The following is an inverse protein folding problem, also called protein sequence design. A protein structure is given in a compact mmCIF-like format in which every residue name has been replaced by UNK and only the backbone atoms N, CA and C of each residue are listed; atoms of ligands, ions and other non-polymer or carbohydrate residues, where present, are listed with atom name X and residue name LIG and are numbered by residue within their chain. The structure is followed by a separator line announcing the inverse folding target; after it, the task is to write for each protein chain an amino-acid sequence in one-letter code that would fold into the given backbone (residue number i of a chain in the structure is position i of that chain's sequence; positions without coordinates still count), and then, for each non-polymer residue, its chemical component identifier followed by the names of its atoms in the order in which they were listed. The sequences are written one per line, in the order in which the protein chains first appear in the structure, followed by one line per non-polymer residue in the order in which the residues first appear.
data_IF_543434733096
#
_entry.id   IF_543434733096
#
_cell.length_a   1.000
_cell.length_b   1.000
_cell.length_c   1.000
_cell.angle_alpha   90.00
_cell.angle_beta   90.00
_cell.angle_gamma   90.00
#
_symmetry.space_group_name_H-M   'P 1'
#
loop_
_entity.id
_entity.type
_entity.pdbx_description
1 polymer ?
#
# COMPACT_ATOMS: atom_id res chain seq x y z
N UNK A 1 -5.43 -20.44 -0.72
CA UNK A 1 -4.03 -20.95 -1.61
C UNK A 1 -2.97 -19.47 -1.38
N UNK A 2 -2.40 -19.49 -0.45
CA UNK A 2 -1.49 -18.07 0.08
C UNK A 2 -0.59 -18.11 -1.23
N UNK A 3 -1.12 -17.13 -2.21
CA UNK A 3 -0.28 -16.73 -3.33
C UNK A 3 1.09 -16.27 -2.69
N UNK A 4 2.24 -16.36 -3.90
CA UNK A 4 3.60 -15.86 -3.55
C UNK A 4 3.35 -13.96 -3.73
N UNK A 5 1.78 -13.40 -2.98
CA UNK A 5 2.17 -11.47 -2.97
C UNK A 5 2.54 -11.55 -1.82
N UNK A 6 2.29 -9.85 -1.52
CA UNK A 6 2.59 -9.41 -0.33
C UNK A 6 1.01 -8.72 -0.32
N UNK A 7 1.05 -8.37 0.88
CA UNK A 7 -0.84 -7.92 1.32
C UNK A 7 -0.46 -6.45 1.96
N UNK A 8 0.35 -5.92 2.12
CA UNK A 8 0.61 -4.77 1.79
C UNK A 8 2.23 -3.81 1.86
N UNK A 9 2.30 -3.15 1.56
CA UNK A 9 3.96 -2.45 1.45
C UNK A 9 3.52 -1.33 1.05
N UNK A 10 5.02 -0.45 1.29
CA UNK A 10 5.13 1.10 1.02
C UNK A 10 6.80 1.00 0.69
N UNK A 11 6.87 1.66 -0.21
CA UNK A 11 8.88 1.76 -0.90
C UNK A 11 9.32 3.06 -1.07
N UNK A 12 9.69 3.59 -0.35
CA UNK A 12 10.53 5.15 -0.42
C UNK A 12 10.52 5.73 -1.84
N UNK A 13 10.03 6.09 -2.41
CA UNK A 13 10.42 5.75 -4.01
C UNK A 13 11.90 6.69 -4.32
N UNK A 14 12.29 7.42 -3.69
CA UNK A 14 13.39 8.31 -3.27
C UNK A 14 14.91 7.51 -3.40
N UNK A 15 14.92 6.42 -2.46
CA UNK A 15 15.32 5.71 -2.02
C UNK A 15 16.00 4.35 -2.09
N UNK A 16 14.58 3.60 -1.99
CA UNK A 16 14.14 2.15 -2.92
C UNK A 16 13.95 1.34 -1.50
N UNK A 17 14.26 1.80 -0.11
CA UNK A 17 13.86 0.79 1.28
C UNK A 17 12.66 0.96 1.24
N UNK A 18 12.30 -0.05 1.85
CA UNK A 18 10.88 0.15 2.91
C UNK A 18 10.49 -1.07 3.03
N UNK A 19 8.74 -1.10 3.59
CA UNK A 19 8.75 -2.45 4.29
C UNK A 19 7.48 -2.86 3.39
N UNK A 20 7.58 -4.47 3.70
CA UNK A 20 6.42 -4.68 3.19
C UNK A 20 5.75 -6.42 4.14
N UNK A 21 4.41 -6.61 4.34
CA UNK A 21 3.69 -6.90 4.90
C UNK A 21 2.99 -8.34 4.27
N UNK A 22 3.09 -9.48 4.92
CA UNK A 22 2.47 -10.47 4.45
C UNK A 22 1.69 -11.53 5.40
N UNK A 23 0.72 -11.79 5.79
CA UNK A 23 -0.05 -12.72 6.88
C UNK A 23 0.43 -12.04 8.23
N UNK A 24 1.46 -12.91 8.95
CA UNK A 24 1.89 -12.55 10.60
C UNK A 24 3.07 -12.09 9.96
N UNK A 25 3.58 -12.08 8.92
CA UNK A 25 5.13 -11.65 8.74
C UNK A 25 5.26 -10.02 8.22
N UNK A 26 6.28 -9.48 8.54
CA UNK A 26 6.50 -8.25 7.63
C UNK A 26 8.40 -8.28 7.09
N UNK A 27 9.01 -7.55 6.36
CA UNK A 27 10.05 -7.75 6.15
C UNK A 27 10.98 -5.71 5.69
N UNK A 28 11.75 -5.60 6.17
CA UNK A 28 12.21 -4.12 5.55
C UNK A 28 13.15 -4.92 3.99
N UNK A 29 12.89 -4.46 3.00
CA UNK A 29 13.63 -4.75 1.55
C UNK A 29 14.17 -3.28 1.10
N UNK A 30 15.07 -3.26 0.29
CA UNK A 30 15.55 -2.03 -0.39
C UNK A 30 15.29 -3.20 -2.14
N UNK A 31 14.44 -2.04 -2.64
CA UNK A 31 14.29 -2.43 -4.26
C UNK A 31 15.31 -2.17 -5.16
N UNK A 32 16.29 -2.88 -5.81
CA UNK A 32 16.57 -1.95 -7.04
C UNK A 32 16.10 -2.33 -8.39
N UNK A 33 16.25 -1.00 -8.86
CA UNK A 33 15.33 -1.39 -10.32
C UNK A 33 15.48 -2.00 -11.41
N UNK A 34 14.76 -2.23 -12.27
CA UNK A 34 15.12 -3.60 -13.17
C UNK A 34 16.29 -4.34 -12.92
N UNK A 35 16.29 -5.03 -12.11
CA UNK A 35 16.95 -5.79 -11.74
C UNK A 35 16.29 -7.12 -10.82
N UNK A 36 16.87 -8.02 -10.29
CA UNK A 36 16.12 -9.13 -9.75
C UNK A 36 16.77 -9.27 -8.28
N UNK A 37 18.02 -8.43 -8.27
CA UNK A 37 18.64 -8.55 -6.92
C UNK A 37 18.18 -8.00 -5.40
N UNK A 38 16.87 -7.57 -5.89
CA UNK A 38 16.37 -6.45 -4.38
C UNK A 38 16.97 -7.38 -3.27
N UNK A 39 17.15 -6.48 -1.75
CA UNK A 39 17.68 -7.30 -0.65
C UNK A 39 16.38 -7.07 0.47
N UNK A 40 16.74 -8.25 1.56
CA UNK A 40 16.11 -8.24 2.79
C UNK A 40 16.95 -6.98 3.27
N UNK A 41 16.50 -6.13 3.93
CA UNK A 41 17.40 -5.37 5.15
C UNK A 41 17.13 -5.90 6.55
N UNK A 42 16.33 -6.34 6.27
CA UNK A 42 15.70 -7.00 7.53
C UNK A 42 14.38 -7.75 7.78
N UNK A 43 14.42 -8.81 8.74
CA UNK A 43 13.05 -9.60 8.48
C UNK A 43 13.52 -11.05 7.51
N UNK A 44 12.22 -11.47 7.38
CA UNK A 44 11.06 -12.20 8.02
C UNK A 44 10.83 -11.91 9.18
N UNK A 45 10.19 -11.03 10.10
CA UNK A 45 10.14 -11.13 11.59
C UNK A 45 8.17 -11.21 11.72
N UNK A 46 7.71 -11.87 12.76
CA UNK A 46 6.66 -11.47 12.75
C UNK A 46 5.89 -10.21 12.99
N UNK A 47 4.70 -9.85 12.70
CA UNK A 47 4.98 -8.25 12.99
C UNK A 47 4.08 -7.83 14.55
N UNK A 48 3.49 -8.69 15.37
CA UNK A 48 2.89 -8.12 16.30
C UNK A 48 4.09 -8.43 17.47
N UNK A 49 5.50 -9.27 16.80
CA UNK A 49 6.50 -8.78 18.31
C UNK A 49 7.27 -7.81 17.83
N UNK A 50 6.90 -7.22 16.86
CA UNK A 50 7.90 -6.07 16.64
C UNK A 50 7.40 -4.60 16.74
N UNK A 51 6.05 -4.57 16.56
CA UNK A 51 4.69 -3.42 15.83
C UNK A 51 3.73 -3.79 17.63
N UNK A 52 4.48 -3.02 18.55
CA UNK A 52 3.10 -2.80 19.81
C UNK A 52 2.07 -1.88 19.57
N UNK A 53 2.19 -1.23 18.49
CA UNK A 53 1.27 0.04 17.90
C UNK A 53 0.41 -0.68 17.16
N UNK A 54 0.39 -2.01 16.23
CA UNK A 54 -0.49 -2.52 15.79
C UNK A 54 -0.95 -3.14 16.33
N UNK A 55 -0.38 -4.07 17.70
CA UNK A 55 -1.01 -5.02 18.90
C UNK A 55 -1.94 -4.19 19.24
N UNK A 56 -2.16 -3.34 19.92
CA UNK A 56 -2.34 -2.22 20.83
C UNK A 56 -3.96 -1.29 19.74
N UNK A 57 -3.73 -1.36 18.44
CA UNK A 57 -4.47 -0.80 17.43
C UNK A 57 -5.57 -2.11 17.11
N UNK A 58 -5.34 -3.29 17.69
CA UNK A 58 -6.27 -4.64 17.21
C UNK A 58 -5.60 -4.90 16.18
N UNK A 59 -4.65 -4.65 15.21
CA UNK A 59 -5.02 -5.46 13.67
C UNK A 59 -4.32 -7.10 13.70
N UNK A 60 -5.13 -7.67 13.27
CA UNK A 60 -4.70 -9.12 12.97
C UNK A 60 -4.19 -9.64 11.40
N UNK A 61 -3.89 -8.09 10.49
CA UNK A 61 -3.37 -7.79 9.66
C UNK A 61 -2.99 -6.18 8.81
N UNK A 62 -2.50 -6.19 7.94
CA UNK A 62 -1.86 -4.99 7.40
C UNK A 62 -2.11 -5.16 5.93
N UNK A 63 -3.55 -4.25 5.39
CA UNK A 63 -4.20 -4.37 4.01
C UNK A 63 -3.54 -3.00 3.26
N UNK A 64 -3.47 -1.98 4.21
CA UNK A 64 -2.55 -0.78 3.32
C UNK A 64 -1.70 0.15 4.03
N UNK A 65 -0.52 0.56 3.91
CA UNK A 65 0.06 1.35 4.34
C UNK A 65 0.48 2.35 3.51
N UNK A 66 0.60 3.95 3.97
CA UNK A 66 1.13 4.89 3.27
C UNK A 66 2.03 6.19 4.54
N UNK A 67 2.86 6.78 4.40
CA UNK A 67 3.13 8.17 5.16
C UNK A 67 2.11 9.02 5.07
N UNK A 68 2.34 9.52 6.32
CA UNK A 68 1.43 10.83 6.37
C UNK A 68 2.30 12.00 5.88
N UNK A 69 2.51 13.05 5.10
CA UNK A 69 3.37 13.93 4.42
C UNK A 69 3.07 15.36 5.58
N UNK A 70 3.22 14.94 6.55
CA UNK A 70 2.68 16.09 7.15
C UNK A 70 4.68 16.64 8.58
N UNK A 71 5.48 15.55 8.24
CA UNK A 71 7.07 15.66 8.53
C UNK A 71 7.09 14.83 9.99
N UNK A 72 5.65 14.48 10.58
CA UNK A 72 5.43 13.52 11.74
C UNK A 72 6.83 12.18 12.12
N UNK A 73 6.62 11.65 11.01
CA UNK A 73 6.85 10.48 10.54
C UNK A 73 5.88 9.23 11.17
N UNK A 74 4.68 9.88 11.22
CA UNK A 74 3.61 8.98 11.39
C UNK A 74 3.12 8.06 9.99
N UNK A 75 2.72 6.86 9.79
CA UNK A 75 1.48 6.20 8.75
C UNK A 75 0.54 6.38 8.96
N UNK A 76 -0.08 6.28 8.02
CA UNK A 76 -1.77 5.55 7.81
C UNK A 76 -1.40 3.65 7.81
N UNK A 77 -2.34 3.00 8.77
CA UNK A 77 -2.10 1.88 8.85
C UNK A 77 -3.51 1.36 8.60
N UNK A 78 -4.21 0.50 7.81
CA UNK A 78 -5.19 -0.01 7.35
C UNK A 78 -5.19 -1.14 7.58
N UNK A 79 -6.53 -1.83 8.03
CA UNK A 79 -6.89 -3.79 8.14
C UNK A 79 -8.50 -3.20 8.73
N UNK A 80 -8.92 -3.89 7.59
CA UNK A 80 -10.35 -4.36 7.47
C UNK A 80 -11.06 -3.13 7.42
N UNK A 81 -11.61 -3.09 8.49
CA UNK A 81 -12.70 -1.74 8.49
C UNK A 81 -12.45 -0.21 9.04
N UNK A 82 -11.20 -0.53 9.56
CA UNK A 82 -10.58 0.22 10.58
C UNK A 82 -9.31 1.11 10.06
N UNK A 83 -8.62 1.83 10.54
CA UNK A 83 -7.43 2.45 10.59
C UNK A 83 -6.87 3.21 11.54
N UNK A 84 -5.53 3.09 11.45
CA UNK A 84 -4.50 4.11 13.01
C UNK A 84 -3.62 4.74 11.91
N UNK A 85 -3.30 5.44 12.81
CA UNK A 85 -1.91 6.64 12.17
C UNK A 85 -1.14 6.16 13.41
N UNK A 86 0.41 5.91 12.92
CA UNK A 86 1.12 5.10 14.00
C UNK A 86 2.34 6.52 13.37
N UNK A 87 2.84 6.63 14.86
CA UNK A 87 4.31 7.17 14.61
C UNK A 87 5.11 6.07 14.35
N UNK A 88 5.94 5.88 12.74
CA UNK A 88 6.77 4.87 12.68
C UNK A 88 8.20 4.79 13.18
N UNK A 89 8.76 5.62 13.97
CA UNK A 89 10.03 5.32 15.00
C UNK A 89 9.99 5.12 16.22
N UNK A 90 8.52 5.20 16.87
CA UNK A 90 8.44 5.34 18.07
C UNK A 90 7.73 3.70 18.25
N UNK A 91 7.23 3.13 17.04
CA UNK A 91 5.90 2.69 16.93
C UNK A 91 4.83 2.76 18.22
N UNK A 92 3.91 3.86 18.03
CA UNK A 92 2.89 4.52 19.05
C UNK A 92 1.79 4.76 18.12
N UNK A 93 0.64 4.50 18.63
CA UNK A 93 -0.08 4.68 17.70
C UNK A 93 -0.67 6.37 18.60
N UNK A 94 -0.57 7.12 17.44
CA UNK A 94 -1.23 8.49 17.56
C UNK A 94 -2.54 9.09 17.21
N UNK A 95 -3.37 8.30 16.53
CA UNK A 95 -4.54 8.08 16.19
C UNK A 95 -5.34 6.87 15.80
N UNK A 96 -6.88 6.81 16.21
CA UNK A 96 -7.33 5.43 16.33
C UNK A 96 -6.59 4.17 17.25
N UNK A 97 -7.43 2.94 16.63
CA UNK A 97 -8.14 2.59 15.84
C UNK A 97 -9.69 3.34 15.50
N UNK A 98 -9.39 3.43 14.46
CA UNK A 98 -10.93 4.28 14.26
C UNK A 98 -11.41 3.92 12.82
N UNK A 99 -12.57 4.12 12.63
CA UNK A 99 -13.90 3.72 11.76
C UNK A 99 -13.77 4.39 10.24
N UNK A 100 -12.82 3.26 9.17
CA UNK A 100 -12.67 3.97 7.69
C UNK A 100 -14.26 4.59 7.72
N UNK A 101 -15.63 4.14 7.97
CA UNK A 101 -16.90 4.52 7.58
C UNK A 101 -16.89 6.20 7.95
N UNK A 102 -16.94 5.87 9.69
CA UNK A 102 -16.76 7.70 10.05
C UNK A 102 -16.04 8.46 9.76
N UNK A 103 -14.87 8.44 9.11
CA UNK A 103 -13.56 9.10 9.23
C UNK A 103 -13.86 9.66 7.48
N UNK A 104 -13.73 8.97 6.63
CA UNK A 104 -14.06 8.85 5.41
C UNK A 104 -15.55 8.26 4.47
N UNK A 105 -16.58 9.65 5.20
CA UNK A 105 -18.20 8.89 4.60
C UNK A 105 -18.13 9.05 2.93
N UNK A 106 -16.92 9.94 2.36
CA UNK A 106 -17.20 10.28 1.05
C UNK A 106 -16.88 8.45 0.03
N UNK A 107 -15.61 7.68 0.70
CA UNK A 107 -14.89 6.61 0.39
C UNK A 107 -16.21 5.51 0.38
N UNK A 108 -17.11 5.85 1.98
CA UNK A 108 -18.08 4.65 1.77
C UNK A 108 -19.48 4.73 0.84
N UNK A 109 -19.46 6.05 0.66
CA UNK A 109 -20.70 6.93 -0.03
C UNK A 109 -20.06 6.13 -2.09
N UNK A 110 -18.58 6.12 -1.79
CA UNK A 110 -18.73 5.50 -3.28
C UNK A 110 -18.45 4.29 -3.40
N UNK A 111 -18.65 3.22 -1.96
CA UNK A 111 -18.67 1.45 -1.93
C UNK A 111 -17.11 0.85 -1.38
N UNK A 112 -16.58 2.16 -1.19
CA UNK A 112 -15.15 1.69 -0.33
C UNK A 112 -15.20 1.16 0.82
N UNK A 113 -15.27 0.27 1.33
CA UNK A 113 -15.97 -0.09 2.69
C UNK A 113 -14.38 -0.46 3.78
N UNK A 114 -13.70 -1.08 2.88
CA UNK A 114 -12.41 -1.25 3.36
C UNK A 114 -11.81 -0.33 2.02
N UNK A 115 -10.31 -0.73 2.37
CA UNK A 115 -8.90 -0.67 1.16
C UNK A 115 -8.18 -1.69 0.95
N UNK A 116 -8.05 -1.98 -0.35
CA UNK A 116 -7.33 -3.19 -0.18
C UNK A 116 -6.32 -2.86 -0.27
N UNK A 117 -5.59 -1.69 -1.43
CA UNK A 117 -4.30 -1.37 -1.38
C UNK A 117 -4.37 0.08 -1.59
N UNK A 118 -3.07 1.09 -1.35
CA UNK A 118 -3.30 2.15 -1.53
C UNK A 118 -2.05 2.67 -2.22
N UNK A 119 -2.04 3.82 -3.25
CA UNK A 119 -0.30 4.13 -3.96
C UNK A 119 -0.27 5.82 -3.76
N UNK A 120 0.25 6.52 -3.18
CA UNK A 120 0.34 8.06 -3.18
C UNK A 120 0.62 8.78 -4.34
N UNK A 121 -0.19 9.45 -5.04
CA UNK A 121 0.00 10.57 -6.03
C UNK A 121 1.09 10.90 -6.24
N UNK A 122 1.43 10.59 -7.28
CA UNK A 122 2.98 11.56 -7.50
C UNK A 122 3.08 12.71 -7.54
N UNK A 123 3.68 13.51 -6.95
CA UNK A 123 3.73 15.29 -6.75
C UNK A 123 2.81 15.80 -6.05
N UNK A 124 1.84 14.72 -5.46
CA UNK A 124 0.39 15.40 -4.70
C UNK A 124 0.47 14.68 -3.10
N UNK A 125 1.32 15.06 -2.41
CA UNK A 125 1.56 14.13 -1.01
C UNK A 125 0.23 13.95 -0.15
N UNK A 126 -0.89 14.78 -0.54
CA UNK A 126 -1.83 14.44 0.35
C UNK A 126 -2.96 14.03 -0.33
N UNK A 127 -2.74 13.27 -1.85
CA UNK A 127 -4.27 12.52 -2.31
C UNK A 127 -3.24 11.05 -2.69
N UNK A 128 -3.77 10.30 -2.47
CA UNK A 128 -3.55 8.67 -3.31
C UNK A 128 -4.92 8.32 -4.15
N UNK A 129 -4.58 7.14 -4.47
CA UNK A 129 -5.71 5.89 -5.34
C UNK A 129 -5.33 4.90 -4.25
N UNK A 130 -6.86 4.73 -3.72
CA UNK A 130 -7.38 3.34 -3.06
C UNK A 130 -8.04 2.43 -3.61
N UNK A 131 -7.31 1.20 -3.72
CA UNK A 131 -8.60 0.33 -4.28
C UNK A 131 -9.13 -0.71 -3.69
N UNK A 132 -10.08 -1.00 -4.09
CA UNK A 132 -10.60 -1.88 -3.53
C UNK A 132 -11.71 -2.73 -4.76
N UNK A 133 -11.39 -4.44 -4.40
CA UNK A 133 -11.55 -5.27 -5.47
C UNK A 133 -11.39 -4.79 -6.89
N UNK A 134 -12.27 -4.73 -8.16
CA UNK A 134 -12.14 -4.13 -9.29
C UNK A 134 -12.72 -2.61 -9.25
N UNK A 135 -11.98 -1.65 -8.00
CA UNK A 135 -12.67 -0.18 -8.77
C UNK A 135 -11.11 0.34 -7.80
N UNK A 136 -11.21 1.72 -8.25
CA UNK A 136 -10.41 2.68 -7.35
C UNK A 136 -10.73 4.04 -7.61
N UNK A 137 -10.76 4.93 -6.49
CA UNK A 137 -11.06 6.00 -5.91
C UNK A 137 -9.08 7.29 -6.34
N UNK A 138 -9.28 8.27 -6.69
CA UNK A 138 -8.25 9.22 -5.90
C UNK A 138 -9.16 10.14 -4.92
N UNK A 139 -8.55 10.17 -3.66
CA UNK A 139 -8.82 11.01 -2.53
C UNK A 139 -7.80 11.94 -2.11
N UNK A 140 -8.25 12.46 -1.39
CA UNK A 140 -7.65 13.51 -0.62
C UNK A 140 -7.45 12.84 1.41
N UNK A 141 -6.50 12.50 1.68
CA UNK A 141 -5.84 11.83 2.86
C UNK A 141 -6.27 12.66 3.82
N UNK A 142 -7.67 13.03 4.04
CA UNK A 142 -7.76 14.23 5.16
C UNK A 142 -8.76 13.89 6.15
N UNK A 143 -8.67 13.48 6.93
CA UNK A 143 -9.47 12.78 8.24
C UNK A 143 -10.53 13.75 8.44
N UNK A 144 -12.09 13.88 8.79
CA UNK A 144 -13.44 14.54 8.65
C UNK A 144 -13.07 15.90 7.64
N UNK A 145 -12.37 16.26 6.90
CA UNK A 145 -13.05 17.45 5.70
C UNK A 145 -13.74 16.23 5.22
N UNK A 146 -14.68 16.93 4.32
CA UNK A 146 -15.79 16.13 3.33
C UNK A 146 -14.77 16.25 1.90
N UNK A 147 -14.22 14.76 1.68
CA UNK A 147 -13.61 14.73 0.57
C UNK A 147 -14.50 14.22 -0.43
N UNK A 148 -13.73 15.03 -2.13
CA UNK A 148 -14.30 15.10 -3.12
C UNK A 148 -13.43 13.53 -4.05
N UNK A 149 -14.69 12.48 -3.80
CA UNK A 149 -14.21 11.10 -4.63
C UNK A 149 -14.67 11.14 -6.07
N UNK A 150 -13.79 11.80 -6.91
CA UNK A 150 -14.13 11.49 -8.71
C UNK A 150 -13.91 10.04 -8.48
N UNK A 151 -14.91 8.61 -8.60
CA UNK A 151 -14.56 7.05 -9.36
C UNK A 151 -14.39 7.36 -10.19
N UNK A 152 -13.17 6.76 -10.86
CA UNK A 152 -12.47 7.14 -12.49
C UNK A 152 -11.77 5.42 -12.69
N UNK A 153 -12.84 4.82 -13.51
CA UNK A 153 -12.16 3.55 -14.66
C UNK A 153 -12.30 2.10 -13.70
N UNK A 154 -12.90 1.32 -14.31
CA UNK A 154 -13.75 -0.13 -14.75
C UNK A 154 -12.46 -0.55 -16.16
N UNK A 155 -11.44 -1.21 -16.36
CA UNK A 155 -11.42 -1.54 -17.82
C UNK A 155 -9.70 -2.46 -17.38
N UNK A 156 -9.11 -2.66 -16.23
CA UNK A 156 -7.94 -3.46 -16.06
C UNK A 156 -7.59 -4.83 -16.48
N UNK A 157 -8.85 -4.96 -15.59
CA UNK A 157 -8.83 -6.54 -15.58
C UNK A 157 -8.27 -7.23 -14.56
N UNK A 158 -8.20 -6.15 -13.49
CA UNK A 158 -7.82 -6.23 -12.32
C UNK A 158 -8.96 -6.24 -11.63
N UNK A 159 -9.17 -7.95 -11.13
CA UNK A 159 -10.32 -8.12 -10.15
C UNK A 159 -10.19 -7.68 -8.56
N UNK A 160 -8.67 -7.28 -8.40
CA UNK A 160 -8.56 -7.05 -6.57
C UNK A 160 -6.91 -7.27 -6.68
N UNK A 161 -6.70 -6.40 -6.18
CA UNK A 161 -5.16 -6.18 -6.00
C UNK A 161 -4.77 -6.91 -4.09
N UNK A 162 -3.83 -7.11 -4.07
CA UNK A 162 -2.82 -7.39 -2.75
C UNK A 162 -2.01 -6.67 -1.95
N UNK A 163 -1.55 -5.66 -3.20
CA UNK A 163 -0.80 -4.50 -2.66
C UNK A 163 -0.54 -3.72 -3.85
N UNK A 164 -0.12 -2.58 -3.38
CA UNK A 164 0.41 -1.21 -4.42
C UNK A 164 1.81 -1.11 -3.84
N UNK A 165 2.91 -0.66 -4.49
CA UNK A 165 4.16 -0.13 -3.99
C UNK A 165 4.48 0.67 -5.18
N UNK A 166 5.34 2.24 -4.90
CA UNK A 166 5.82 3.09 -5.82
C UNK A 166 7.28 1.80 -6.03
N UNK A 167 7.47 2.34 -7.79
CA UNK A 167 8.34 1.77 -8.24
C UNK A 167 9.95 3.01 -8.58
N UNK A 168 11.01 2.83 -7.14
CA UNK A 168 11.87 3.45 -6.69
C UNK A 168 12.40 3.57 -8.07
N UNK A 169 13.62 5.24 -7.99
CA UNK A 169 13.65 5.10 -9.81
C UNK A 169 12.70 5.60 -10.59
N UNK A 170 11.58 5.39 -10.70
CA UNK A 170 10.72 5.91 -11.61
C UNK A 170 9.05 6.70 -11.01
N UNK A 171 9.43 7.95 -10.88
CA UNK A 171 8.03 8.51 -9.92
C UNK A 171 6.99 8.51 -10.25
N UNK A 172 6.89 7.83 -12.24
CA UNK A 172 5.37 8.21 -12.38
C UNK A 172 4.76 6.14 -12.30
N UNK A 173 5.75 5.58 -11.77
CA UNK A 173 5.93 4.46 -12.19
C UNK A 173 5.14 3.63 -10.76
N UNK A 174 4.14 2.35 -10.45
CA UNK A 174 4.05 1.72 -9.72
C UNK A 174 4.03 -0.20 -9.66
N UNK A 175 4.59 -0.36 -9.11
CA UNK A 175 4.33 -2.19 -9.13
C UNK A 175 2.83 -2.52 -8.66
N UNK A 176 2.09 -3.38 -8.76
CA UNK A 176 0.75 -3.68 -8.67
C UNK A 176 0.72 -5.11 -8.57
N UNK A 177 0.85 -5.70 -7.36
CA UNK A 177 0.67 -7.68 -6.96
C UNK A 177 -0.77 -7.70 -6.70
N UNK A 178 -0.92 -8.78 -7.39
CA UNK A 178 -1.95 -9.61 -7.34
C UNK A 178 -1.84 -11.46 -7.73
N UNK A 179 -2.01 -12.03 -6.57
CA UNK A 179 -1.37 -13.71 -6.35
C UNK A 179 -0.09 -13.77 -6.69
N UNK A 180 0.37 -14.60 -7.67
CA UNK A 180 1.67 -15.07 -7.73
C UNK A 180 2.28 -13.78 -8.39
N UNK A 181 1.59 -13.13 -9.19
CA UNK A 181 1.88 -11.92 -10.57
C UNK A 181 1.99 -10.63 -10.03
N UNK A 182 2.69 -9.63 -10.69
CA UNK A 182 2.88 -8.48 -10.90
C UNK A 182 2.64 -7.99 -12.39
N UNK A 183 2.68 -6.40 -12.14
CA UNK A 183 2.84 -5.64 -13.32
C UNK A 183 3.58 -4.40 -12.81
N UNK A 184 4.10 -3.62 -13.65
CA UNK A 184 4.67 -2.63 -13.74
C UNK A 184 3.73 -1.36 -14.44
N UNK A 185 3.00 -0.64 -13.98
CA UNK A 185 2.23 0.84 -14.79
C UNK A 185 2.64 2.15 -15.05
N UNK A 186 2.60 2.88 -15.35
CA UNK A 186 2.91 4.57 -15.74
C UNK A 186 1.47 4.82 -14.80
N UNK A 187 1.38 5.58 -13.95
CA UNK A 187 0.54 6.33 -13.49
C UNK A 187 0.36 7.97 -13.37
N UNK A 188 -0.35 8.59 -13.99
CA UNK A 188 -0.53 9.73 -14.60
C UNK A 188 -1.05 10.83 -13.67
N UNK A 189 -0.92 11.95 -13.13
CA UNK A 189 -1.86 12.91 -12.40
C UNK A 189 -2.89 12.60 -13.17
N UNK A 190 -3.74 11.96 -11.99
CA UNK A 190 -5.22 12.08 -11.94
C UNK A 190 -5.84 10.92 -12.77
N UNK A 191 -5.23 10.37 -13.52
CA UNK A 191 -5.41 8.93 -14.44
C UNK A 191 -4.50 8.20 -13.81
N UNK A 192 -5.24 6.73 -13.59
CA UNK A 192 -3.91 5.67 -14.34
C UNK A 192 -4.55 5.33 -15.41
N UNK A 193 -3.81 6.28 -16.45
CA UNK A 193 -3.47 5.44 -18.20
C UNK A 193 -2.78 4.12 -18.24
N UNK A 194 -3.38 3.30 -18.26
CA UNK A 194 -2.32 1.74 -18.25
C UNK A 194 -1.84 1.75 -19.16
N UNK A 195 -0.63 2.54 -19.25
CA UNK A 195 0.72 2.14 -20.18
C UNK A 195 1.37 1.09 -19.14
N UNK A 196 0.92 -0.33 -19.33
CA UNK A 196 1.62 -1.26 -19.11
C UNK A 196 3.32 -1.21 -19.63
N UNK A 197 4.08 -1.16 -18.82
CA UNK A 197 5.55 -1.35 -18.73
C UNK A 197 6.55 -2.45 -18.55
N UNK A 198 5.63 -3.22 -18.11
CA UNK A 198 6.13 -4.71 -17.42
C UNK A 198 5.25 -5.61 -17.08
N UNK A 199 5.55 -6.76 -17.02
CA UNK A 199 4.57 -7.93 -16.84
C UNK A 199 3.32 -8.08 -17.43
N UNK A 200 2.46 -9.49 -17.61
CA UNK A 200 2.33 -10.01 -16.22
C UNK A 200 3.63 -10.76 -15.60
N UNK A 201 4.12 -10.58 -14.77
CA UNK A 201 5.25 -11.34 -14.16
C UNK A 201 5.39 -12.00 -13.29
N UNK A 202 5.97 -13.14 -12.93
CA UNK A 202 5.93 -14.02 -11.67
C UNK A 202 6.47 -12.99 -10.46
N UNK A 203 6.16 -13.40 -9.53
CA UNK A 203 6.35 -12.35 -7.83
C UNK A 203 8.08 -13.01 -7.40
N UNK A 204 7.86 -14.49 -7.63
CA UNK A 204 9.10 -15.04 -6.87
C UNK A 204 9.93 -15.31 -8.09
N UNK A 205 10.03 -15.03 -9.04
CA UNK A 205 11.01 -15.10 -10.01
C UNK A 205 11.74 -13.71 -10.31
N UNK A 206 10.82 -12.81 -10.21
CA UNK A 206 11.45 -11.36 -10.09
C UNK A 206 11.73 -10.73 -9.28
N UNK A 207 10.73 -11.34 -7.82
CA UNK A 207 11.31 -10.66 -6.49
C UNK A 207 11.65 -11.80 -5.58
N UNK A 208 12.75 -12.68 -5.55
CA UNK A 208 12.99 -14.05 -4.96
C UNK A 208 13.37 -13.28 -3.53
N UNK A 209 13.75 -11.99 -3.04
CA UNK A 209 13.32 -11.52 -1.83
C UNK A 209 12.25 -12.02 -1.21
N UNK A 210 11.14 -12.10 -1.77
CA UNK A 210 9.77 -12.17 -1.32
C UNK A 210 9.22 -13.21 -1.32
N UNK A 211 10.42 -14.21 -1.51
CA UNK A 211 10.14 -15.61 -1.74
C UNK A 211 9.41 -15.87 -0.75
N UNK A 212 10.21 -16.17 0.59
CA UNK A 212 9.84 -16.17 2.47
C UNK A 212 9.15 -15.70 3.12
N UNK A 213 8.77 -14.47 2.61
CA UNK A 213 7.45 -14.01 3.28
C UNK A 213 6.31 -14.53 3.58
#
# INVERSE_FOLDING_TARGET
MSGASIDAGYIEPSNGNGYVFKGDRYACIKVIPNTTIDQIVWGPKKYFEAWKSLVQAGFTMVDAVIPIPDGTGAIWVFSGLQYARINFKEDKVVFGPASIAENFPSLVKAGFPTIDAILPTPGEPNQAYVFYKDRFAHITLTPGKPESSIPALVSSGIHRLDAVIPAPGFPSDAYFFLGDKYVRLTVEQGKIQEKLVFGPASVVKHWPALKDL
#
